data_IF_399770486634
#
_entry.id   IF_399770486634
#
_cell.length_a   1.000
_cell.length_b   1.000
_cell.length_c   1.000
_cell.angle_alpha   90.00
_cell.angle_beta   90.00
_cell.angle_gamma   90.00
#
_symmetry.space_group_name_H-M   'P 1'
#
loop_
_entity.id
_entity.type
_entity.pdbx_description
1 polymer ?
#
# COMPACT_ATOMS: atom_id res chain seq x y z
N UNK A 1 -16.97 -5.02 -8.22
CA UNK A 1 -17.18 -3.52 -7.44
C UNK A 1 -15.63 -3.39 -6.58
N UNK A 2 -15.13 -4.57 -5.51
CA UNK A 2 -13.97 -4.06 -4.77
C UNK A 2 -12.77 -3.68 -6.28
N UNK A 3 -12.64 -5.36 -6.68
CA UNK A 3 -11.69 -5.40 -7.92
C UNK A 3 -11.41 -3.65 -8.46
N UNK A 4 -12.32 -3.23 -9.14
CA UNK A 4 -12.47 -1.37 -9.99
C UNK A 4 -11.82 -0.39 -8.87
N UNK A 5 -12.39 -0.76 -7.21
CA UNK A 5 -11.89 0.54 -6.35
C UNK A 5 -10.15 -0.19 -6.36
N UNK A 6 -9.85 -1.39 -6.54
CA UNK A 6 -8.09 -2.07 -6.58
C UNK A 6 -7.53 -1.19 -7.67
N UNK A 7 -8.57 -1.30 -8.86
CA UNK A 7 -7.77 -0.68 -9.38
C UNK A 7 -7.24 0.97 -9.93
N UNK A 8 -7.96 1.12 -9.30
CA UNK A 8 -8.62 2.67 -9.32
C UNK A 8 -7.04 3.19 -8.13
N UNK A 9 -7.56 2.41 -6.78
CA UNK A 9 -6.13 2.92 -6.00
C UNK A 9 -5.07 2.84 -6.68
N UNK A 10 -4.95 1.78 -7.22
CA UNK A 10 -2.79 1.26 -7.82
C UNK A 10 -3.24 2.51 -8.94
N UNK A 11 -3.73 2.79 -10.10
CA UNK A 11 -3.67 3.74 -11.15
C UNK A 11 -3.32 5.20 -10.10
N UNK A 12 -4.19 5.48 -9.32
CA UNK A 12 -3.90 7.23 -8.81
C UNK A 12 -2.52 7.07 -7.62
N UNK A 13 -1.96 5.64 -7.34
CA UNK A 13 -1.18 5.61 -6.60
C UNK A 13 0.08 5.61 -7.67
N UNK A 14 0.18 5.15 -8.57
CA UNK A 14 1.03 5.50 -9.76
C UNK A 14 1.21 6.89 -10.16
N UNK A 15 -0.12 7.07 -10.57
CA UNK A 15 -0.17 8.75 -11.03
C UNK A 15 0.61 9.88 -9.73
N UNK A 16 0.37 9.52 -8.49
CA UNK A 16 0.77 10.32 -7.77
C UNK A 16 2.56 10.00 -7.50
N UNK A 17 2.82 8.88 -7.86
CA UNK A 17 4.69 8.46 -7.58
C UNK A 17 5.06 9.72 -8.64
N UNK A 18 4.70 9.10 -9.97
CA UNK A 18 4.71 10.08 -11.21
C UNK A 18 4.86 11.61 -10.88
N UNK A 19 4.21 12.21 -10.40
CA UNK A 19 4.05 13.34 -10.26
C UNK A 19 5.10 14.16 -9.07
N UNK A 20 5.23 13.30 -7.86
CA UNK A 20 5.79 13.35 -7.11
C UNK A 20 7.64 13.30 -7.36
N UNK A 21 7.69 12.28 -7.65
CA UNK A 21 9.36 11.98 -8.21
C UNK A 21 9.32 12.01 -9.28
N UNK A 22 8.85 12.58 -10.05
CA UNK A 22 8.92 12.75 -11.70
C UNK A 22 9.93 11.61 -12.21
N UNK A 23 9.79 10.64 -12.24
CA UNK A 23 10.39 9.09 -12.51
C UNK A 23 9.24 7.98 -12.70
N UNK A 24 9.33 7.71 -13.80
CA UNK A 24 8.12 6.30 -14.07
C UNK A 24 8.46 5.34 -13.43
N UNK A 25 10.23 5.04 -13.78
CA UNK A 25 10.47 3.99 -13.50
C UNK A 25 10.09 3.69 -12.05
N UNK A 26 10.63 4.46 -10.88
CA UNK A 26 10.24 4.83 -9.49
C UNK A 26 8.63 4.22 -9.49
N UNK A 27 7.73 4.98 -10.07
CA UNK A 27 6.58 4.37 -9.92
C UNK A 27 6.16 3.29 -10.46
N UNK A 28 6.67 2.99 -11.26
CA UNK A 28 6.12 1.57 -11.78
C UNK A 28 6.66 0.30 -10.92
N UNK A 29 7.98 0.56 -9.81
CA UNK A 29 8.72 -0.27 -9.17
C UNK A 29 8.38 -0.36 -7.50
N UNK A 30 7.55 1.12 -7.21
CA UNK A 30 6.49 0.82 -6.48
C UNK A 30 5.11 0.42 -6.64
N UNK A 31 4.53 0.34 -7.74
CA UNK A 31 3.70 -0.03 -8.20
C UNK A 31 3.61 -1.55 -8.12
N UNK A 32 4.42 -1.92 -8.37
CA UNK A 32 4.87 -3.47 -8.37
C UNK A 32 4.50 -3.87 -6.65
N UNK A 33 5.47 -3.58 -6.29
CA UNK A 33 5.48 -3.69 -4.74
C UNK A 33 4.64 -3.42 -4.02
N UNK A 34 3.86 -2.65 -3.82
CA UNK A 34 2.24 -1.84 -3.34
C UNK A 34 1.03 -3.31 -3.85
N UNK A 35 1.16 -3.55 -5.33
CA UNK A 35 0.48 -4.64 -5.40
C UNK A 35 0.82 -5.91 -5.26
N UNK A 36 2.02 -6.42 -4.94
CA UNK A 36 2.27 -8.06 -4.35
C UNK A 36 2.46 -7.95 -2.68
N UNK A 37 2.01 -6.54 -2.07
CA UNK A 37 1.76 -6.50 -0.42
C UNK A 37 0.64 -7.84 -0.24
N UNK A 38 0.54 -8.38 1.02
CA UNK A 38 -0.32 -9.41 1.25
C UNK A 38 -1.58 -8.71 1.19
N UNK A 39 -1.47 -7.68 2.42
CA UNK A 39 -3.14 -6.62 2.43
C UNK A 39 -3.64 -6.02 1.48
N UNK A 40 -2.75 -5.43 0.62
CA UNK A 40 -3.67 -5.36 -0.76
C UNK A 40 -4.49 -6.53 -1.78
N UNK A 41 -3.76 -7.40 -1.39
CA UNK A 41 -4.64 -8.58 -2.50
C UNK A 41 -5.60 -9.43 -1.52
N UNK A 42 -5.39 -9.01 -0.74
CA UNK A 42 -6.59 -9.47 0.63
C UNK A 42 -7.73 -8.17 0.28
N UNK A 43 -7.54 -7.22 0.60
CA UNK A 43 -8.36 -6.08 0.53
C UNK A 43 -9.09 -5.98 -0.87
N UNK A 44 -8.56 -6.10 -1.63
CA UNK A 44 -8.80 -6.24 -3.18
C UNK A 44 -10.06 -7.63 -3.58
N UNK A 45 -10.06 -8.50 -3.07
CA UNK A 45 -10.81 -9.81 -2.90
C UNK A 45 -12.13 -9.95 -2.01
N UNK A 46 -11.84 -9.14 -0.92
CA UNK A 46 -12.55 -8.96 0.02
C UNK A 46 -13.49 -7.84 -0.64
N UNK A 47 -14.77 -7.34 -0.22
CA UNK A 47 -15.68 -6.39 -0.95
C UNK A 47 -15.51 -5.63 0.79
N UNK A 48 -14.11 -5.12 1.06
CA UNK A 48 -14.15 -3.97 2.16
C UNK A 48 -14.31 -2.75 1.73
N UNK A 49 -14.78 -1.78 2.76
CA UNK A 49 -15.32 -0.86 2.76
C UNK A 49 -13.91 0.21 2.44
N UNK A 50 -12.59 -0.26 3.33
CA UNK A 50 -11.80 0.68 3.35
C UNK A 50 -11.04 0.73 2.17
N UNK A 51 -10.97 -0.24 0.78
CA UNK A 51 -10.58 -0.33 -0.16
C UNK A 51 -10.97 0.77 -1.17
N UNK A 52 -12.26 0.98 -1.08
CA UNK A 52 -12.92 2.44 -1.99
C UNK A 52 -12.34 3.74 -0.82
N UNK A 53 -12.38 3.61 0.54
CA UNK A 53 -12.20 4.99 0.86
C UNK A 53 -11.18 5.43 0.45
N UNK A 54 -9.90 4.18 0.78
CA UNK A 54 -8.60 5.00 0.39
C UNK A 54 -8.18 4.97 -1.00
N UNK A 55 -8.45 4.28 -1.91
CA UNK A 55 -8.86 4.62 -3.53
C UNK A 55 -9.31 5.93 -3.76
N UNK A 56 -10.59 6.48 -3.32
CA UNK A 56 -10.89 7.29 -3.32
C UNK A 56 -9.68 8.91 -2.81
N UNK A 57 -9.27 8.28 -1.77
CA UNK A 57 -8.89 9.35 -0.87
C UNK A 57 -7.25 9.57 -1.82
N UNK A 58 -6.17 8.04 -2.15
CA UNK A 58 -5.42 8.64 -3.18
C UNK A 58 -5.69 9.97 -4.49
N UNK A 59 -6.94 9.41 -5.03
CA UNK A 59 -7.44 10.40 -5.68
C UNK A 59 -6.93 11.79 -5.31
N UNK A 60 -7.68 11.74 -4.63
CA UNK A 60 -7.91 13.64 -3.64
C UNK A 60 -6.47 14.25 -3.47
N UNK A 61 -5.65 12.94 -2.86
CA UNK A 61 -3.99 13.46 -2.64
C UNK A 61 -3.14 12.98 -4.53
N UNK A 62 -3.49 12.67 -5.36
CA UNK A 62 -2.77 13.06 -6.38
C UNK A 62 -3.34 14.86 -7.17
N UNK A 63 -4.78 14.91 -6.68
CA UNK A 63 -5.09 15.91 -7.62
C UNK A 63 -4.11 17.50 -6.30
N UNK A 64 -4.44 16.78 -5.37
CA UNK A 64 -3.91 18.26 -4.16
C UNK A 64 -2.34 18.56 -4.52
N UNK A 65 -1.45 17.63 -4.55
CA UNK A 65 -0.43 17.54 -5.43
C UNK A 65 -0.01 18.21 -6.35
N UNK A 66 -1.12 18.07 -7.67
CA UNK A 66 -1.10 18.70 -9.10
C UNK A 66 -1.06 20.12 -8.32
N UNK A 67 -2.00 20.61 -7.42
CA UNK A 67 -2.64 21.69 -7.14
C UNK A 67 -1.35 22.62 -6.51
N UNK A 68 -0.87 22.01 -5.33
CA UNK A 68 0.17 22.60 -4.59
C UNK A 68 1.43 22.95 -5.26
N UNK A 69 1.68 21.93 -6.22
CA UNK A 69 2.90 22.29 -6.99
C UNK A 69 2.64 23.15 -8.43
N UNK A 70 1.15 23.05 -8.58
CA UNK A 70 0.90 24.55 -10.08
C UNK A 70 2.05 25.96 -9.38
N UNK A 71 2.24 26.55 -10.34
CA UNK A 71 2.57 28.47 -10.05
C UNK A 71 1.96 28.93 -10.23
N UNK A 72 0.32 28.69 -10.62
CA UNK A 72 -0.73 29.73 -10.71
C UNK A 72 -1.99 28.83 -10.01
N UNK A 73 -2.66 29.24 -9.37
CA UNK A 73 -3.88 28.44 -8.66
C UNK A 73 -4.44 28.10 -9.82
N UNK A 74 -5.02 26.40 -9.43
CA UNK A 74 -5.70 25.62 -10.51
C UNK A 74 -6.68 25.21 -9.56
N UNK A 75 -7.90 25.95 -9.79
CA UNK A 75 -9.27 25.68 -9.71
C UNK A 75 -9.79 24.27 -9.41
N UNK A 76 -9.48 23.44 -10.79
CA UNK A 76 -10.25 22.36 -11.50
C UNK A 76 -9.04 21.13 -10.23
N UNK A 77 -7.71 21.45 -10.26
CA UNK A 77 -7.51 20.31 -9.39
C UNK A 77 -7.95 20.44 -8.05
N UNK A 78 -7.82 21.46 -7.46
CA UNK A 78 -9.08 21.56 -5.98
C UNK A 78 -10.16 21.21 -6.05
N UNK A 79 -10.93 21.73 -6.90
CA UNK A 79 -12.16 20.96 -7.47
C UNK A 79 -12.54 19.29 -7.29
N UNK A 80 -11.31 18.63 -8.38
CA UNK A 80 -11.53 17.11 -8.23
C UNK A 80 -11.04 16.51 -6.59
N UNK A 81 -9.93 17.37 -6.20
CA UNK A 81 -9.70 17.09 -4.80
C UNK A 81 -10.74 16.73 -3.69
N UNK A 82 -11.40 18.02 -3.92
CA UNK A 82 -12.26 18.34 -3.21
C UNK A 82 -13.68 17.05 -3.32
N UNK A 83 -13.90 16.90 -4.69
CA UNK A 83 -14.90 15.58 -5.12
C UNK A 83 -14.49 14.09 -4.54
N UNK A 84 -12.97 14.01 -4.70
CA UNK A 84 -12.62 12.51 -3.95
C UNK A 84 -12.31 12.53 -2.86
N UNK A 85 -12.26 13.75 -1.86
CA UNK A 85 -12.38 13.46 -0.59
C UNK A 85 -14.04 13.24 -0.26
N UNK A 86 -15.21 13.56 -0.64
CA UNK A 86 -16.01 13.87 -0.76
C UNK A 86 -16.05 12.15 -0.88
N UNK A 87 -15.81 11.68 -1.92
CA UNK A 87 -16.74 10.07 -1.85
C UNK A 87 -15.88 9.36 -1.17
N UNK A 88 -14.39 9.75 -0.58
CA UNK A 88 -14.27 8.95 0.40
C UNK A 88 -14.82 8.77 1.83
N UNK A 89 -15.10 9.88 1.69
CA UNK A 89 -15.79 10.19 3.14
C UNK A 89 -17.47 9.41 3.10
N UNK A 90 -18.12 9.22 2.04
CA UNK A 90 -19.21 8.98 1.69
C UNK A 90 -18.74 7.72 1.86
N UNK A 91 -17.82 6.84 1.29
CA UNK A 91 -17.42 5.28 1.66
C UNK A 91 -17.86 4.88 3.25
N UNK A 92 -16.47 5.44 4.13
CA UNK A 92 -16.22 4.87 5.20
C UNK A 92 -16.24 6.03 6.50
N UNK A 93 -17.19 7.78 6.13
CA UNK A 93 -16.52 8.50 6.96
C UNK A 93 -15.58 9.15 7.08
N UNK A 94 -14.74 9.39 8.04
CA UNK A 94 -13.52 10.20 8.37
C UNK A 94 -12.36 9.29 8.40
N UNK A 95 -11.88 8.50 8.26
CA UNK A 95 -11.19 7.34 8.76
C UNK A 95 -9.92 7.59 7.90
N UNK A 96 -10.25 8.02 6.41
CA UNK A 96 -8.82 8.03 5.78
C UNK A 96 -8.47 9.78 5.68
N UNK A 97 -9.33 10.17 6.20
CA UNK A 97 -8.91 11.93 6.61
C UNK A 97 -7.92 11.63 7.72
N UNK A 98 -8.01 11.18 8.42
CA UNK A 98 -6.94 11.24 9.72
C UNK A 98 -6.16 9.77 9.06
N UNK A 99 -6.18 8.69 8.46
CA UNK A 99 -5.17 7.63 8.53
C UNK A 99 -4.60 7.59 7.12
N UNK A 100 -4.95 8.35 6.21
CA UNK A 100 -3.97 8.64 5.08
C UNK A 100 -3.94 9.99 4.61
N UNK A 101 -4.81 10.81 4.62
CA UNK A 101 -4.83 12.67 4.22
C UNK A 101 -3.90 13.19 5.15
N UNK A 102 -3.82 13.65 6.43
CA UNK A 102 -3.27 14.23 7.51
C UNK A 102 -1.80 13.71 7.92
N UNK A 103 -1.74 12.53 7.48
CA UNK A 103 -0.03 12.12 7.54
C UNK A 103 0.60 12.52 6.02
N UNK A 104 -0.09 12.38 4.80
CA UNK A 104 0.32 12.78 4.03
C UNK A 104 0.41 14.44 3.77
N UNK A 105 -0.51 15.10 4.52
CA UNK A 105 0.04 16.51 4.63
C UNK A 105 0.89 16.90 5.54
N UNK A 106 1.09 16.76 6.82
CA UNK A 106 2.34 16.59 7.39
C UNK A 106 3.37 16.77 7.00
N UNK A 107 3.87 15.32 6.06
CA UNK A 107 4.85 14.87 5.60
C UNK A 107 4.93 16.27 4.20
N UNK A 108 3.84 16.04 3.27
CA UNK A 108 4.29 16.78 2.51
C UNK A 108 4.51 18.60 2.75
N UNK A 109 3.52 19.08 3.56
CA UNK A 109 3.81 20.57 4.00
C UNK A 109 5.54 20.54 4.63
N UNK A 110 5.92 19.73 4.96
CA UNK A 110 6.84 19.29 5.83
C UNK A 110 8.33 19.64 4.55
N UNK A 111 8.37 18.69 4.26
CA UNK A 111 9.36 18.67 2.78
C UNK A 111 9.68 18.86 1.86
N UNK A 112 8.02 19.94 1.13
CA UNK A 112 8.05 20.24 0.06
C UNK A 112 7.94 21.68 0.04
N UNK A 113 7.18 22.25 1.39
CA UNK A 113 6.58 23.72 1.55
C UNK A 113 6.48 24.66 0.80
N UNK A 114 4.75 23.44 0.30
CA UNK A 114 4.30 24.11 -1.06
C UNK A 114 4.01 25.91 -0.70
N UNK A 115 4.36 26.28 -1.70
CA UNK A 115 3.44 28.15 -1.44
C UNK A 115 1.78 28.03 -1.36
N UNK A 116 1.17 28.73 -0.39
CA UNK A 116 -0.47 28.65 -0.27
C UNK A 116 -0.68 30.36 -0.44
N UNK A 117 0.12 31.20 -1.30
CA UNK A 117 -0.27 32.27 -2.06
C UNK A 117 -1.35 32.22 -3.10
N UNK A 118 -2.53 33.15 -2.59
CA UNK A 118 -3.44 33.50 -3.67
C UNK A 118 -4.30 31.87 -4.04
N UNK A 119 -4.28 30.89 -3.09
CA UNK A 119 -4.99 29.22 -3.35
C UNK A 119 -5.99 29.51 -2.21
N UNK A 120 -6.03 30.33 -1.05
CA UNK A 120 -7.11 29.84 -0.14
C UNK A 120 -8.65 29.91 -0.54
N UNK A 121 -8.97 31.29 -1.74
CA UNK A 121 -10.04 30.85 -2.49
C UNK A 121 -10.30 29.38 -2.78
N UNK A 122 -9.46 28.97 -3.58
CA UNK A 122 -9.83 27.35 -4.11
C UNK A 122 -9.66 26.26 -3.08
N UNK A 123 -9.07 26.16 -2.22
CA UNK A 123 -9.06 25.76 -0.65
C UNK A 123 -10.32 25.73 -0.49
N UNK A 124 -10.31 26.70 -0.07
CA UNK A 124 -12.33 27.03 0.59
C UNK A 124 -13.55 26.13 -0.26
N UNK A 125 -13.20 26.46 -1.37
CA UNK A 125 -13.98 25.57 -2.81
C UNK A 125 -14.16 24.22 -2.45
N UNK A 126 -12.54 23.51 -2.27
CA UNK A 126 -12.73 22.08 -2.02
C UNK A 126 -13.40 21.61 -0.89
N UNK A 127 -13.23 21.98 -0.15
CA UNK A 127 -13.95 22.09 1.53
C UNK A 127 -15.32 22.16 0.99
N UNK A 128 -16.02 23.76 0.58
CA UNK A 128 -17.37 23.20 0.03
C UNK A 128 -17.82 21.80 -0.87
N UNK A 129 -17.04 21.61 -1.36
CA UNK A 129 -17.27 20.68 -2.59
C UNK A 129 -16.98 19.62 -1.97
N UNK A 130 -16.21 19.01 -0.94
CA UNK A 130 -15.91 18.14 -0.35
C UNK A 130 -17.13 17.70 0.79
N UNK A 131 -17.92 18.65 1.36
CA UNK A 131 -19.06 18.44 2.41
C UNK A 131 -20.16 18.48 1.47
N UNK A 132 -20.15 19.15 -0.26
CA UNK A 132 -21.77 18.68 -0.56
C UNK A 132 -21.92 17.02 -1.20
N UNK A 133 -20.35 17.44 -1.44
CA UNK A 133 -19.94 15.17 -2.19
C UNK A 133 -19.94 14.23 -0.91
N UNK A 134 -20.03 14.68 0.00
CA UNK A 134 -19.57 13.63 1.73
C UNK A 134 -20.67 13.89 1.98
N UNK A 135 -21.58 14.81 2.72
CA UNK A 135 -22.56 14.54 3.58
C UNK A 135 -23.43 14.94 3.13
N UNK A 136 -24.13 14.98 2.03
CA UNK A 136 -25.61 15.14 1.05
C UNK A 136 -26.23 13.92 1.61
N UNK A 137 -25.67 12.85 1.87
CA UNK A 137 -26.44 11.37 1.70
C UNK A 137 -26.32 11.33 3.21
N UNK A 138 -26.08 11.63 4.49
CA UNK A 138 -25.83 11.66 6.03
C UNK A 138 -27.08 12.76 5.87
N UNK A 139 -27.36 14.03 5.58
CA UNK A 139 -28.17 14.84 5.34
C UNK A 139 -29.44 14.38 4.95
N UNK A 140 -29.49 13.46 4.35
CA UNK A 140 -30.88 12.85 3.31
C UNK A 140 -31.29 12.01 4.53
N UNK A 141 -30.49 10.82 5.26
CA UNK A 141 -31.04 10.16 6.25
C UNK A 141 -31.16 10.76 7.40
N UNK A 142 -30.64 11.92 7.76
CA UNK A 142 -31.10 12.43 9.30
C UNK A 142 -32.59 13.56 9.41
N UNK A 143 -32.45 13.75 7.51
CA UNK A 143 -34.31 14.55 7.86
C UNK A 143 -35.00 13.38 7.76
N UNK A 144 -35.04 12.30 7.24
CA UNK A 144 -36.18 11.50 6.90
C UNK A 144 -36.09 10.42 8.01
N UNK A 145 -34.57 10.01 8.16
CA UNK A 145 -34.71 8.71 9.19
C UNK A 145 -33.96 9.13 10.44
N UNK A 146 -34.20 9.74 10.56
CA UNK A 146 -33.20 10.57 12.50
C UNK A 146 -33.41 9.68 13.49
N UNK A 147 -33.94 8.40 13.56
CA UNK A 147 -33.91 7.73 14.53
C UNK A 147 -32.66 6.31 14.27
N UNK A 148 -33.03 6.41 12.75
CA UNK A 148 -32.18 5.34 12.44
C UNK A 148 -30.54 5.95 12.29
N UNK A 149 -30.56 7.43 12.18
CA UNK A 149 -28.97 7.66 12.52
C UNK A 149 -28.72 8.05 13.66
N UNK A 150 -29.41 8.52 14.68
CA UNK A 150 -29.17 8.09 16.18
C UNK A 150 -28.68 7.23 16.69
N UNK A 151 -29.53 6.19 16.22
CA UNK A 151 -29.20 4.59 16.78
C UNK A 151 -27.74 4.26 15.82
N UNK A 152 -27.42 4.58 14.28
CA UNK A 152 -25.97 3.74 13.86
C UNK A 152 -24.90 4.98 14.79
N UNK A 153 -25.12 6.16 14.93
CA UNK A 153 -24.06 6.76 15.31
C UNK A 153 -23.51 6.31 17.33
N UNK A 154 -24.40 6.18 17.49
CA UNK A 154 -24.39 5.58 19.09
C UNK A 154 -23.62 4.34 19.00
N UNK A 155 -24.04 3.72 17.62
CA UNK A 155 -23.56 2.02 18.01
C UNK A 155 -22.17 2.33 17.38
N UNK A 156 -21.70 3.12 16.66
CA UNK A 156 -20.13 3.37 16.00
C UNK A 156 -19.40 4.30 16.83
N UNK A 157 -19.94 4.99 17.61
CA UNK A 157 -19.03 5.74 18.54
C UNK A 157 -18.50 4.91 20.04
N UNK A 158 -19.78 4.03 20.47
CA UNK A 158 -19.73 2.77 21.65
C UNK A 158 -18.47 1.74 21.06
N UNK A 159 -18.46 1.37 19.82
CA UNK A 159 -17.57 0.77 19.11
C UNK A 159 -16.33 1.44 19.02
N UNK A 160 -15.95 2.57 18.57
CA UNK A 160 -14.78 3.21 18.70
C UNK A 160 -14.15 3.10 19.91
N UNK A 161 -14.50 2.97 21.07
CA UNK A 161 -14.14 3.19 22.37
C UNK A 161 -13.78 1.73 23.29
N UNK A 162 -14.87 0.80 22.74
CA UNK A 162 -15.12 -0.23 23.33
C UNK A 162 -14.56 -1.75 22.34
N UNK A 163 -14.74 -1.46 21.53
CA UNK A 163 -14.22 -2.38 19.90
C UNK A 163 -13.12 -2.71 19.39
N UNK A 164 -12.27 -3.84 20.24
CA UNK A 164 -10.95 -4.69 19.42
C UNK A 164 -10.00 -3.13 19.98
N UNK A 165 -10.13 -2.90 21.62
CA UNK A 165 -9.10 -2.04 22.11
C UNK A 165 -7.68 -3.04 21.89
N UNK A 166 -6.08 -2.27 21.28
CA UNK A 166 -5.19 -2.88 21.54
C UNK A 166 -4.31 -1.99 21.77
N UNK A 167 -3.13 -2.49 22.48
CA UNK A 167 -1.87 -1.62 22.91
C UNK A 167 -1.38 -0.71 21.90
N UNK A 168 -0.92 0.22 22.37
CA UNK A 168 -0.24 1.23 21.67
C UNK A 168 0.72 0.83 20.06
N UNK A 169 1.22 0.11 20.81
CA UNK A 169 2.07 -0.84 20.20
C UNK A 169 2.04 -1.67 18.68
N UNK A 170 1.02 -2.28 19.01
CA UNK A 170 0.31 -3.24 18.40
C UNK A 170 0.44 -2.70 16.73
N UNK A 171 0.54 -1.72 15.95
CA UNK A 171 0.54 -2.00 14.86
C UNK A 171 2.13 -1.57 14.48
N UNK A 172 3.06 -1.55 15.36
CA UNK A 172 4.54 -1.90 15.03
C UNK A 172 5.31 -2.32 14.36
N UNK A 173 4.53 -4.02 14.17
CA UNK A 173 4.80 -5.22 13.46
C UNK A 173 4.10 -4.80 11.51
N UNK A 174 3.81 -3.54 11.18
CA UNK A 174 2.95 -3.12 10.34
C UNK A 174 4.40 -3.34 9.00
N UNK A 175 5.31 -3.35 9.24
CA UNK A 175 6.19 -4.15 8.18
C UNK A 175 5.93 -5.88 7.73
N UNK A 176 5.71 -6.84 8.93
CA UNK A 176 5.03 -7.78 8.86
C UNK A 176 3.91 -8.30 7.34
N UNK A 177 3.27 -6.99 7.47
CA UNK A 177 1.65 -6.58 6.74
C UNK A 177 2.54 -6.75 5.39
N UNK A 178 3.65 -6.29 4.71
CA UNK A 178 4.03 -6.21 3.23
C UNK A 178 4.35 -7.70 3.06
N UNK A 179 4.19 -9.04 3.76
CA UNK A 179 4.26 -10.33 3.43
C UNK A 179 5.94 -10.28 2.85
N UNK A 180 6.10 -10.95 1.97
CA UNK A 180 7.51 -11.13 1.08
C UNK A 180 8.63 -10.04 1.19
N UNK A 181 7.72 -8.75 1.16
CA UNK A 181 8.60 -7.66 1.13
C UNK A 181 9.28 -6.82 2.63
N UNK A 182 8.65 -7.81 3.92
CA UNK A 182 9.12 -7.04 5.27
C UNK A 182 10.60 -6.90 5.57
N UNK A 183 11.34 -7.71 4.80
CA UNK A 183 12.34 -7.12 5.14
C UNK A 183 13.30 -6.16 4.58
N UNK A 184 12.28 -6.16 3.07
CA UNK A 184 12.78 -4.87 2.08
C UNK A 184 12.22 -4.19 2.91
N UNK A 185 11.30 -3.60 3.17
CA UNK A 185 10.72 -2.73 4.24
C UNK A 185 12.12 -2.38 5.56
N UNK A 186 12.06 -3.43 6.04
CA UNK A 186 13.06 -2.69 7.43
C UNK A 186 14.62 -2.46 6.49
N UNK A 187 15.29 -2.91 5.87
CA UNK A 187 16.19 -2.28 4.84
C UNK A 187 16.34 -1.35 4.86
N UNK A 188 14.99 -0.76 4.11
CA UNK A 188 14.62 0.60 3.25
C UNK A 188 14.46 1.70 5.22
N UNK A 189 14.10 1.49 5.93
CA UNK A 189 14.32 2.47 6.93
C UNK A 189 15.67 2.48 7.77
N UNK A 190 16.57 1.38 7.43
CA UNK A 190 17.65 1.31 7.58
C UNK A 190 18.50 1.91 6.71
N UNK A 191 17.82 2.62 6.00
CA UNK A 191 19.22 3.22 5.29
C UNK A 191 20.00 4.50 5.32
N UNK A 192 19.69 5.25 5.89
CA UNK A 192 20.31 6.22 6.67
C UNK A 192 21.55 5.69 7.42
N UNK A 193 21.50 4.36 7.75
CA UNK A 193 22.66 3.75 8.52
C UNK A 193 24.22 3.88 7.52
N UNK A 194 23.93 3.42 6.65
CA UNK A 194 25.09 3.16 5.86
C UNK A 194 25.16 3.33 4.26
N UNK A 195 24.58 5.10 3.92
CA UNK A 195 24.27 5.57 3.25
C UNK A 195 23.60 7.41 3.27
N UNK A 196 24.57 7.93 3.75
CA UNK A 196 24.35 9.78 4.51
C UNK A 196 23.75 10.30 3.68
N UNK A 197 23.95 10.45 2.07
CA UNK A 197 23.52 11.22 0.67
C UNK A 197 22.12 10.69 0.74
N UNK A 198 21.52 9.72 0.97
CA UNK A 198 20.23 9.37 0.73
C UNK A 198 19.36 10.05 2.15
N UNK A 199 19.89 9.85 3.39
CA UNK A 199 19.16 10.40 4.38
C UNK A 199 19.07 12.27 4.23
N UNK A 200 19.44 12.46 3.08
CA UNK A 200 18.97 14.23 3.02
C UNK A 200 17.83 14.87 1.71
N UNK A 201 17.55 13.27 0.77
CA UNK A 201 16.66 13.17 -0.26
C UNK A 201 15.82 13.19 -0.02
N UNK A 202 14.97 14.18 -0.52
CA UNK A 202 13.45 14.58 -0.41
C UNK A 202 11.93 13.23 -1.29
N UNK A 203 13.11 12.60 -1.77
CA UNK A 203 12.35 11.59 -2.39
C UNK A 203 12.70 10.49 -1.71
N UNK A 204 13.50 9.87 -0.48
CA UNK A 204 13.51 9.29 0.59
C UNK A 204 12.86 9.87 1.35
N UNK A 205 12.98 11.01 1.88
CA UNK A 205 12.59 11.47 3.21
C UNK A 205 11.03 11.73 3.08
N UNK A 206 10.10 11.92 2.28
CA UNK A 206 9.00 12.34 2.24
C UNK A 206 8.06 10.94 2.28
N UNK A 207 8.49 9.87 1.72
CA UNK A 207 7.38 8.36 1.97
C UNK A 207 7.74 8.10 3.26
N UNK A 208 8.42 7.54 3.86
CA UNK A 208 9.30 7.82 5.07
C UNK A 208 8.49 8.35 6.08
N UNK A 209 8.92 9.51 6.06
CA UNK A 209 7.67 10.44 7.20
C UNK A 209 6.31 9.84 6.96
N UNK A 210 5.75 10.11 5.50
CA UNK A 210 4.42 9.81 5.27
C UNK A 210 4.20 8.34 6.27
N UNK A 211 4.81 7.22 6.21
CA UNK A 211 4.46 6.03 6.76
C UNK A 211 5.06 6.26 8.15
N UNK A 212 5.41 6.68 8.39
CA UNK A 212 6.11 7.11 10.68
C UNK A 212 5.08 7.80 10.97
N UNK A 213 5.13 9.13 9.91
CA UNK A 213 3.58 9.62 11.33
C UNK A 213 2.34 9.00 10.87
N UNK A 214 1.90 8.20 9.77
CA UNK A 214 0.54 7.07 9.78
C UNK A 214 0.72 6.03 10.95
N UNK A 215 1.49 5.43 10.90
CA UNK A 215 1.92 4.62 12.01
C UNK A 215 1.81 5.26 13.76
N UNK A 216 2.20 6.26 13.82
CA UNK A 216 1.97 6.87 15.29
C UNK A 216 0.55 7.23 14.76
N UNK A 217 -0.07 8.17 13.99
CA UNK A 217 -1.39 8.15 14.29
C UNK A 217 -2.35 7.43 14.41
N UNK A 218 -2.02 6.19 13.68
CA UNK A 218 -3.36 4.57 14.07
C UNK A 218 -2.89 4.39 15.29
N UNK A 219 -1.68 4.23 16.07
CA UNK A 219 -0.78 3.82 17.24
C UNK A 219 -2.32 4.93 18.14
N UNK A 220 -2.28 5.96 18.02
CA UNK A 220 -3.19 6.36 18.68
C UNK A 220 -4.95 5.91 19.19
N UNK A 221 -4.90 5.82 18.31
CA UNK A 221 -6.56 5.25 17.74
C UNK A 221 -6.68 3.77 18.79
N UNK A 222 -7.62 3.93 19.85
CA UNK A 222 -8.21 2.51 20.78
C UNK A 222 -8.55 1.26 19.65
N UNK A 223 -9.11 1.47 18.83
CA UNK A 223 -9.75 0.28 18.10
C UNK A 223 -8.73 0.45 17.23
N UNK A 224 -8.14 -1.16 16.65
CA UNK A 224 -7.28 -1.25 16.22
C UNK A 224 -7.31 -2.73 15.65
N UNK A 225 -6.96 -2.88 13.85
CA UNK A 225 -7.77 -3.73 13.33
C UNK A 225 -6.47 -3.83 12.72
N UNK A 226 -5.71 -5.16 11.97
CA UNK A 226 -4.89 -5.35 10.95
C UNK A 226 -5.01 -4.37 9.43
N UNK A 227 -6.32 -4.53 9.17
CA UNK A 227 -6.86 -3.95 8.06
C UNK A 227 -6.93 -2.54 7.92
N UNK A 228 -6.48 -1.85 8.92
CA UNK A 228 -6.06 -0.36 8.87
C UNK A 228 -4.96 -0.17 8.68
N UNK A 229 -4.27 -0.96 8.83
CA UNK A 229 -2.75 -0.78 8.02
C UNK A 229 -2.54 -0.29 6.92
N UNK A 230 -3.65 -0.36 5.75
CA UNK A 230 -3.84 -0.24 4.29
C UNK A 230 -2.93 1.08 4.07
N UNK A 231 -3.22 1.91 4.43
CA UNK A 231 -2.89 3.44 4.51
C UNK A 231 -0.81 3.21 4.19
N UNK A 232 -0.75 2.62 5.57
CA UNK A 232 0.81 2.59 5.91
C UNK A 232 1.41 2.06 4.48
N UNK A 233 0.91 0.88 3.74
CA UNK A 233 1.43 -0.08 2.89
C UNK A 233 2.00 0.92 1.68
N UNK A 234 0.82 2.01 1.73
CA UNK A 234 1.20 2.90 0.27
C UNK A 234 2.05 3.60 0.64
N UNK A 235 3.00 4.38 1.85
CA UNK A 235 3.90 4.91 2.10
C UNK A 235 4.89 4.22 2.10
N UNK A 236 4.86 2.76 2.82
CA UNK A 236 5.90 1.56 2.90
C UNK A 236 6.15 1.27 1.20
N UNK A 237 5.43 1.04 0.24
CA UNK A 237 5.73 1.13 -1.27
C UNK A 237 6.91 2.01 -1.55
N UNK A 238 6.63 3.41 -1.53
CA UNK A 238 7.25 4.46 -2.22
C UNK A 238 8.27 4.13 -1.40
N UNK A 239 8.56 3.77 -0.02
CA UNK A 239 10.17 3.94 0.74
C UNK A 239 11.02 2.42 0.35
N UNK A 240 10.46 1.83 -0.11
CA UNK A 240 11.18 0.37 -0.68
C UNK A 240 11.28 0.51 -2.15
N UNK A 241 10.52 1.14 -2.81
CA UNK A 241 10.95 1.14 -4.53
C UNK A 241 11.58 2.80 -4.50
N UNK A 242 12.39 3.31 -3.22
CA UNK A 242 13.19 4.12 -3.71
C UNK A 242 14.33 3.43 -3.47
N UNK A 243 14.67 1.90 -2.25
CA UNK A 243 15.56 1.52 -2.00
C UNK A 243 15.76 0.89 -3.46
N UNK A 244 15.26 -0.04 -4.03
CA UNK A 244 15.21 -0.87 -5.27
C UNK A 244 15.93 0.25 -6.21
N UNK A 245 15.56 1.54 -6.39
CA UNK A 245 15.75 1.78 -7.47
C UNK A 245 17.27 2.75 -7.13
N UNK A 246 17.71 3.14 -5.54
CA UNK A 246 19.19 3.21 -5.46
C UNK A 246 19.93 1.51 -5.52
N UNK A 247 19.22 0.51 -5.44
CA UNK A 247 20.48 -0.52 -5.72
C UNK A 247 20.72 -0.66 -7.17
N UNK A 248 19.56 -0.54 -8.25
CA UNK A 248 19.64 -0.68 -9.07
C UNK A 248 20.37 0.02 -10.15
N UNK A 249 20.82 1.32 -9.77
CA UNK A 249 21.66 2.35 -9.83
C UNK A 249 22.93 2.01 -9.45
N UNK A 250 23.44 1.62 -8.30
CA UNK A 250 24.74 1.81 -7.90
C UNK A 250 24.86 0.45 -7.61
N UNK A 251 24.54 -0.69 -7.70
CA UNK A 251 24.72 -2.08 -7.91
C UNK A 251 25.09 -2.49 -9.03
N UNK A 252 24.89 -1.55 -10.42
CA UNK A 252 26.02 -1.54 -11.68
C UNK A 252 27.07 -1.24 -12.08
N UNK A 253 27.61 -0.26 -10.98
CA UNK A 253 28.57 -0.04 -10.54
C UNK A 253 29.74 -0.69 -9.89
N UNK A 254 31.30 -0.67 -10.52
CA UNK A 254 32.15 -1.11 -9.66
C UNK A 254 32.60 -0.89 -8.32
N UNK A 255 31.91 0.21 -8.40
CA UNK A 255 32.38 1.08 -6.81
C UNK A 255 31.17 0.57 -5.87
N UNK A 256 30.14 -0.24 -6.13
CA UNK A 256 29.37 0.05 -5.26
C UNK A 256 29.61 -0.67 -3.77
N UNK A 257 28.74 0.14 -3.08
CA UNK A 257 28.82 -0.36 -1.86
C UNK A 257 28.91 -2.00 -1.24
N UNK A 258 29.87 -2.02 -0.43
CA UNK A 258 29.79 -3.44 0.48
C UNK A 258 28.75 -3.55 1.08
N UNK A 259 27.91 -2.98 1.95
CA UNK A 259 26.86 -2.79 2.37
C UNK A 259 26.01 -3.09 1.66
N UNK A 260 25.52 -1.75 0.42
CA UNK A 260 24.59 -2.14 -0.22
C UNK A 260 24.40 -3.78 -0.47
N UNK A 261 25.25 -4.03 -1.30
CA UNK A 261 25.53 -5.74 -2.10
C UNK A 261 25.52 -6.91 -0.76
N UNK A 262 25.67 -6.08 0.58
CA UNK A 262 25.44 -7.62 1.86
C UNK A 262 23.47 -7.46 1.88
N UNK A 263 23.46 -5.83 1.90
CA UNK A 263 21.84 -6.27 2.31
C UNK A 263 20.77 -6.37 1.34
N UNK A 264 21.17 -6.41 -0.04
CA UNK A 264 20.68 -6.71 -1.09
C UNK A 264 20.92 -7.96 -1.56
N UNK A 265 22.03 -8.77 -1.01
CA UNK A 265 21.66 -10.44 -1.04
C UNK A 265 21.09 -10.61 0.00
N UNK A 266 20.67 -10.56 1.36
CA UNK A 266 20.31 -10.65 2.39
C UNK A 266 19.08 -10.72 2.02
N UNK A 267 18.49 -10.03 1.18
CA UNK A 267 17.15 -9.25 1.14
C UNK A 267 16.17 -10.66 -0.16
N UNK A 268 17.14 -10.81 -1.56
CA UNK A 268 17.15 -11.41 -2.59
C UNK A 268 17.25 -12.85 -2.17
N UNK A 269 18.45 -13.33 -1.34
CA UNK A 269 18.37 -14.61 -0.79
C UNK A 269 17.24 -15.34 -0.02
N UNK A 270 16.70 -13.95 0.92
CA UNK A 270 15.48 -14.69 1.61
C UNK A 270 14.25 -14.68 1.14
N UNK A 271 13.99 -13.84 0.26
CA UNK A 271 12.69 -14.22 -0.70
C UNK A 271 13.10 -15.28 -1.90
N UNK A 272 14.01 -16.01 -2.34
CA UNK A 272 14.79 -17.12 -2.58
C UNK A 272 14.13 -18.26 -2.33
N UNK A 273 14.86 -18.37 -0.84
CA UNK A 273 14.80 -19.63 -0.14
C UNK A 273 12.98 -19.64 0.43
N UNK A 274 12.48 -19.02 0.51
CA UNK A 274 10.66 -19.10 0.94
C UNK A 274 10.38 -19.30 -0.21
N UNK A 275 10.54 -18.90 -1.37
CA UNK A 275 9.94 -19.27 -2.89
C UNK A 275 10.38 -20.63 -3.11
N UNK A 276 11.63 -21.31 -2.87
CA UNK A 276 12.21 -22.23 -3.39
C UNK A 276 11.33 -23.71 -1.97
N UNK A 277 10.94 -23.28 -1.18
CA UNK A 277 10.54 -23.81 0.26
C UNK A 277 8.89 -24.48 -0.32
N UNK A 278 8.17 -22.93 -1.42
CA UNK A 278 6.76 -23.18 -1.25
C UNK A 278 6.61 -24.92 -1.53
N UNK A 279 6.63 -25.36 -2.67
CA UNK A 279 6.88 -26.39 -3.12
C UNK A 279 6.18 -27.73 -2.01
N UNK A 280 7.28 -27.68 -1.28
CA UNK A 280 7.76 -28.62 0.03
C UNK A 280 6.49 -28.52 1.09
N UNK A 281 6.05 -27.14 1.16
CA UNK A 281 4.99 -26.60 1.79
C UNK A 281 3.32 -27.30 1.45
N UNK A 282 3.33 -27.05 -0.21
CA UNK A 282 2.03 -27.31 -1.03
C UNK A 282 2.29 -29.31 -0.90
N UNK A 283 3.19 -30.05 -0.65
CA UNK A 283 2.85 -31.06 -0.67
C UNK A 283 2.59 -31.55 0.41
N UNK A 284 2.73 -30.65 2.28
CA UNK A 284 2.19 -30.81 3.31
C UNK A 284 0.78 -30.12 3.41
N UNK A 285 0.34 -29.51 3.15
CA UNK A 285 -0.51 -28.60 3.28
C UNK A 285 -1.73 -28.70 2.12
N UNK A 286 -1.51 -28.94 1.13
CA UNK A 286 -2.72 -29.06 -0.08
C UNK A 286 -2.53 -30.56 -0.76
N UNK A 287 -1.34 -31.03 -0.89
CA UNK A 287 -1.57 -32.67 -1.73
C UNK A 287 -2.10 -33.66 -0.35
N UNK A 288 -1.23 -33.61 0.76
CA UNK A 288 -1.41 -34.81 1.95
C UNK A 288 -3.21 -34.75 2.11
N UNK A 289 -3.81 -33.47 2.35
CA UNK A 289 -5.25 -33.19 2.88
C UNK A 289 -5.92 -34.28 1.52
N UNK A 290 -4.97 -34.25 -0.06
CA UNK A 290 -6.32 -34.41 -0.68
C UNK A 290 -7.02 -33.32 -1.36
N UNK A 291 -6.29 -31.81 -1.28
CA UNK A 291 -6.67 -30.89 -1.90
C UNK A 291 -6.46 -30.52 -3.51
N UNK A 292 -5.50 -31.59 -4.36
CA UNK A 292 -4.84 -31.54 -5.35
C UNK A 292 -4.37 -32.68 -5.57
N UNK A 293 -4.05 -33.06 -7.27
CA UNK A 293 -3.58 -34.05 -7.33
C UNK A 293 -2.53 -33.80 -7.18
N UNK A 294 -1.40 -35.17 -7.25
CA UNK A 294 -0.28 -35.02 -7.78
C UNK A 294 0.94 -34.34 -9.15
N UNK A 295 -0.25 -34.82 -10.61
CA UNK A 295 0.22 -34.48 -11.41
C UNK A 295 0.42 -32.39 -11.77
N UNK A 296 -0.79 -31.89 -10.91
CA UNK A 296 -1.14 -30.73 -10.55
C UNK A 296 -0.20 -30.26 -9.67
N UNK A 297 0.04 -31.30 -8.48
CA UNK A 297 1.15 -30.42 -7.42
C UNK A 297 2.52 -30.43 -8.29
N UNK A 298 3.31 -31.37 -9.39
CA UNK A 298 4.21 -31.57 -9.90
C UNK A 298 4.60 -30.13 -10.82
N UNK A 299 3.29 -29.96 -11.63
CA UNK A 299 3.72 -29.30 -12.35
C UNK A 299 3.49 -27.60 -11.76
N UNK A 300 2.60 -27.10 -10.42
CA UNK A 300 2.91 -26.21 -9.91
C UNK A 300 4.29 -26.00 -9.26
N UNK A 301 5.04 -27.38 -8.93
CA UNK A 301 6.27 -27.59 -7.99
C UNK A 301 7.20 -26.95 -9.70
N UNK A 302 7.47 -27.15 -10.56
CA UNK A 302 8.38 -26.73 -11.32
C UNK A 302 8.03 -25.56 -11.85
N UNK A 303 6.71 -24.45 -11.83
CA UNK A 303 6.98 -23.52 -12.16
C UNK A 303 6.97 -22.78 -10.99
N UNK A 304 7.01 -22.90 -9.70
CA UNK A 304 7.48 -22.37 -8.42
C UNK A 304 9.10 -22.50 -8.36
N UNK A 305 9.52 -23.47 -8.73
CA UNK A 305 11.28 -24.16 -8.79
C UNK A 305 11.88 -23.07 -10.05
N UNK A 306 11.21 -23.27 -11.32
CA UNK A 306 11.57 -21.68 -12.09
C UNK A 306 11.96 -20.80 -11.92
N UNK A 307 11.07 -19.95 -11.01
CA UNK A 307 10.45 -18.79 -10.72
C UNK A 307 12.33 -18.34 -9.68
N UNK A 308 11.64 -19.68 -8.37
CA UNK A 308 13.17 -19.55 -7.59
C UNK A 308 14.36 -19.36 -8.06
N UNK A 309 14.70 -20.55 -9.15
CA UNK A 309 15.76 -20.04 -9.78
C UNK A 309 16.16 -19.17 -10.34
N UNK A 310 15.17 -17.84 -10.81
CA UNK A 310 15.37 -16.76 -11.80
C UNK A 310 15.62 -16.00 -10.48
N UNK A 311 14.85 -15.80 -9.40
CA UNK A 311 15.47 -15.29 -8.26
C UNK A 311 16.59 -15.82 -7.77
N UNK A 312 16.94 -16.67 -7.36
CA UNK A 312 18.51 -17.10 -6.96
C UNK A 312 19.65 -16.34 -7.57
N UNK A 313 19.58 -16.62 -9.27
CA UNK A 313 19.92 -15.93 -10.02
C UNK A 313 20.27 -14.57 -10.19
N UNK A 314 18.92 -13.98 -9.94
CA UNK A 314 18.94 -12.19 -9.42
C UNK A 314 19.34 -12.02 -8.25
N UNK A 315 19.87 -13.05 -7.37
CA UNK A 315 20.71 -12.61 -6.28
C UNK A 315 21.99 -12.33 -5.88
N UNK A 316 22.51 -13.29 -7.06
CA UNK A 316 23.67 -13.44 -6.76
C UNK A 316 24.20 -12.66 -8.10
N UNK A 317 23.48 -12.21 -9.08
CA UNK A 317 23.65 -11.04 -10.22
C UNK A 317 23.42 -9.61 -9.98
N UNK A 318 22.84 -9.58 -8.41
CA UNK A 318 23.08 -8.40 -8.24
C UNK A 318 21.61 -7.56 -9.02
N UNK A 319 20.70 -8.31 -9.43
CA UNK A 319 19.29 -7.28 -10.03
C UNK A 319 18.61 -7.40 -10.12
N UNK A 320 18.39 -5.67 -8.78
CA UNK A 320 17.27 -5.45 -7.77
C UNK A 320 16.11 -5.52 -8.67
N UNK A 321 16.08 -5.26 -10.21
CA UNK A 321 14.33 -4.86 -10.76
C UNK A 321 14.06 -6.49 -11.12
N UNK A 322 14.66 -7.69 -11.39
CA UNK A 322 14.76 -8.96 -11.98
C UNK A 322 13.43 -9.54 -10.46
N UNK A 323 14.73 -9.46 -9.38
CA UNK A 323 14.18 -9.78 -8.18
C UNK A 323 12.54 -9.23 -8.26
N UNK A 324 12.13 -8.09 -8.39
CA UNK A 324 10.73 -7.98 -8.09
C UNK A 324 9.80 -7.90 -9.11
N UNK A 325 10.68 -8.40 -10.39
CA UNK A 325 9.62 -9.13 -11.49
C UNK A 325 9.43 -10.40 -11.50
N UNK A 326 10.24 -11.71 -10.77
CA UNK A 326 10.44 -12.68 -10.26
C UNK A 326 9.20 -13.05 -9.21
N UNK A 327 9.41 -12.41 -8.68
CA UNK A 327 7.57 -11.79 -7.23
C UNK A 327 6.98 -11.44 -7.80
N UNK A 328 6.68 -10.31 -9.01
CA UNK A 328 5.76 -10.43 -9.55
C UNK A 328 4.83 -11.38 -10.47
N UNK A 329 5.87 -12.10 -11.15
CA UNK A 329 5.25 -13.37 -11.84
C UNK A 329 4.98 -14.48 -10.94
N UNK A 330 5.12 -14.73 -9.80
CA UNK A 330 4.84 -15.32 -8.63
C UNK A 330 3.74 -15.49 -8.36
N UNK A 331 2.90 -14.22 -8.04
CA UNK A 331 2.01 -13.44 -7.21
C UNK A 331 0.91 -13.47 -8.47
N UNK A 332 1.04 -13.28 -9.71
CA UNK A 332 0.53 -13.30 -10.91
C UNK A 332 0.36 -15.29 -10.80
N UNK A 333 1.04 -15.95 -11.22
CA UNK A 333 0.84 -17.44 -11.26
C UNK A 333 0.16 -17.95 -9.58
N UNK A 334 0.35 -17.64 -8.83
CA UNK A 334 -0.28 -18.03 -7.51
C UNK A 334 -1.84 -17.37 -7.38
N UNK A 335 -2.26 -16.39 -8.68
CA UNK A 335 -3.73 -15.70 -8.58
C UNK A 335 -4.39 -16.52 -9.58
N UNK A 336 -3.68 -17.00 -10.92
CA UNK A 336 -4.16 -17.33 -11.99
C UNK A 336 -4.69 -18.58 -11.71
N UNK A 337 -3.63 -19.82 -11.25
CA UNK A 337 -3.29 -20.61 -10.99
C UNK A 337 -3.69 -21.70 -9.78
N UNK A 338 -3.26 -21.04 -8.67
CA UNK A 338 -3.23 -21.66 -7.35
C UNK A 338 -4.61 -21.26 -6.81
N UNK A 339 -4.77 -20.15 -6.85
CA UNK A 339 -6.26 -19.40 -6.31
C UNK A 339 -7.46 -20.01 -6.82
N UNK A 340 -7.80 -20.63 -7.99
CA UNK A 340 -8.73 -21.09 -8.73
C UNK A 340 -8.91 -23.02 -7.87
N UNK A 341 -7.60 -23.38 -8.26
CA UNK A 341 -7.46 -24.66 -7.55
C UNK A 341 -7.92 -24.63 -5.64
N UNK A 342 -7.78 -23.71 -4.72
CA UNK A 342 -8.36 -23.60 -3.61
C UNK A 342 -9.95 -23.69 -3.19
N UNK A 343 -10.25 -22.43 -4.14
CA UNK A 343 -11.35 -22.12 -3.41
C UNK A 343 -12.39 -23.50 -4.26
N UNK A 344 -12.26 -23.81 -4.94
CA UNK A 344 -13.09 -25.22 -4.82
C UNK A 344 -12.91 -26.06 -3.85
N UNK A 345 -12.04 -26.01 -2.66
CA UNK A 345 -11.47 -26.45 -1.29
C UNK A 345 -12.31 -25.28 -0.31
N UNK A 346 -12.14 -24.47 -0.73
CA UNK A 346 -12.65 -23.60 0.56
C UNK A 346 -13.95 -23.15 0.20
N UNK A 347 -14.46 -23.30 -1.05
CA UNK A 347 -16.21 -23.53 -0.85
C UNK A 347 -16.90 -24.59 -0.55
N UNK A 348 -16.23 -25.65 0.04
CA UNK A 348 -16.72 -26.73 -0.49
C UNK A 348 -16.26 -27.38 1.30
N UNK A 349 -16.34 -26.97 2.40
CA UNK A 349 -15.78 -27.29 3.82
C UNK A 349 -16.23 -28.93 4.39
N UNK A 350 -17.29 -29.79 3.29
CA UNK A 350 -17.76 -31.22 3.46
C UNK A 350 -16.75 -32.17 2.97
N UNK A 351 -15.92 -32.03 2.25
CA UNK A 351 -14.95 -33.26 1.09
C UNK A 351 -13.80 -32.82 2.36
#
# INVERSE_FOLDING_TARGET
MAGFAAILLVAFFYLTAVQVMRNKRYAFISTILLCTCYNIILMGRTASWDIYCHAFMMGAIYFLIKAFAAKVCSWKDFTWAGVFMGLSFMSKGPVSFYALLLPFLISYCYIYRPSMKGKWKALAVMIVVCLIVGCWWYAFIYLFHGDAMSYVADKESAAWINRNVRPWYYYWSFFLETGVWAILLLSSLFLPLWSKEDRKRKEYLFPLLWMLSTVVLLSLLPEKKNRYLLPVLMSAAYTMGYLIIVWADRLRSPQASKADKAVYRVNAWLVAVVVAVLPIAGYWFVYRPGYVSLPTLAVLSVLIWGIAACLIRSAVRLQPIKLVGGVLILFLSAECFMLPLLGNVINNPEM
#
